data_IF_041692204488
#
_entry.id   IF_041692204488
#
_cell.length_a   1.000
_cell.length_b   1.000
_cell.length_c   1.000
_cell.angle_alpha   90.00
_cell.angle_beta   90.00
_cell.angle_gamma   90.00
#
_symmetry.space_group_name_H-M   'P 1'
#
loop_
_entity.id
_entity.type
_entity.pdbx_description
1 polymer ?
#
# COMPACT_ATOMS: atom_id res chain seq x y z
N UNK A 1 -14.59 -4.44 -23.92
CA UNK A 1 -13.64 -3.47 -23.50
C UNK A 1 -12.24 -3.15 -23.79
N UNK A 2 -11.74 -2.31 -24.14
CA UNK A 2 -10.54 -2.10 -24.00
C UNK A 2 -9.57 -1.56 -23.06
N UNK A 3 -8.67 -2.13 -22.13
CA UNK A 3 -7.91 -1.29 -21.28
C UNK A 3 -7.27 -0.37 -21.64
N UNK A 4 -7.35 0.74 -21.28
CA UNK A 4 -6.88 2.31 -22.00
C UNK A 4 -5.34 1.76 -21.33
N UNK A 5 -3.81 1.69 -22.05
CA UNK A 5 -2.64 1.38 -21.64
C UNK A 5 -2.81 3.25 -20.83
N UNK A 6 -2.53 3.89 -20.09
CA UNK A 6 -1.55 4.65 -19.64
C UNK A 6 -0.70 4.68 -18.67
N UNK A 7 0.50 5.28 -18.69
CA UNK A 7 1.57 5.25 -18.26
C UNK A 7 1.33 6.07 -16.77
N UNK A 8 1.79 5.20 -16.00
CA UNK A 8 1.54 5.65 -14.42
C UNK A 8 3.04 5.45 -13.49
N UNK A 9 3.29 5.87 -12.36
CA UNK A 9 4.41 5.80 -11.35
C UNK A 9 4.34 4.79 -10.64
N UNK A 10 5.27 4.43 -10.73
CA UNK A 10 5.08 3.00 -9.63
C UNK A 10 5.43 3.36 -7.96
N UNK A 11 4.42 2.72 -7.66
CA UNK A 11 4.21 3.13 -5.83
C UNK A 11 5.31 3.22 -5.06
N UNK A 12 6.12 2.36 -5.21
CA UNK A 12 7.04 1.77 -4.43
C UNK A 12 8.80 2.85 -5.12
N UNK A 13 8.62 2.95 -6.42
CA UNK A 13 10.13 3.52 -7.01
C UNK A 13 10.16 4.64 -7.22
N UNK A 14 8.53 5.38 -8.01
CA UNK A 14 8.26 6.37 -8.83
C UNK A 14 8.96 6.02 -10.33
N UNK A 15 9.43 5.34 -10.76
CA UNK A 15 9.78 5.26 -12.18
C UNK A 15 8.53 4.41 -12.74
N UNK A 16 8.19 5.16 -14.04
CA UNK A 16 7.47 5.01 -14.86
C UNK A 16 6.96 3.37 -15.18
N UNK A 17 5.89 3.32 -14.95
CA UNK A 17 5.52 1.61 -15.13
C UNK A 17 3.82 2.30 -15.42
N UNK A 18 2.48 1.13 -15.48
CA UNK A 18 1.40 0.92 -16.43
C UNK A 18 0.17 0.55 -15.34
N UNK A 19 -1.15 1.12 -15.90
CA UNK A 19 -1.90 0.56 -15.17
C UNK A 19 -2.44 -1.16 -14.81
N UNK A 20 -1.34 -1.93 -16.22
CA UNK A 20 -1.74 -3.24 -16.54
C UNK A 20 -0.35 -4.06 -15.42
N UNK A 21 0.48 -3.02 -14.76
CA UNK A 21 1.27 -3.62 -13.97
C UNK A 21 0.55 -3.73 -11.64
N UNK A 22 -1.11 -3.14 -11.93
CA UNK A 22 -1.73 -3.31 -11.03
C UNK A 22 -1.87 -4.87 -10.22
N UNK A 23 -1.26 -4.56 -9.40
CA UNK A 23 -1.04 -5.87 -8.04
C UNK A 23 -1.90 -5.52 -6.95
N UNK A 24 -2.75 -6.69 -6.58
CA UNK A 24 -3.39 -7.08 -5.05
C UNK A 24 -2.11 -7.31 -3.96
N UNK A 25 -2.26 -6.03 -2.74
CA UNK A 25 -1.81 -6.73 -1.79
C UNK A 25 -2.65 -6.85 -0.70
N UNK A 26 -2.65 -7.89 0.27
CA UNK A 26 -3.22 -8.53 0.78
C UNK A 26 -2.70 -8.55 2.53
N UNK A 27 -3.08 -8.05 3.10
CA UNK A 27 -2.74 -8.07 4.87
C UNK A 27 -2.90 -9.71 5.41
N UNK A 28 -1.52 -10.27 6.00
CA UNK A 28 -1.58 -11.20 6.63
C UNK A 28 -1.17 -11.48 7.80
N UNK A 29 -1.17 -12.87 8.34
CA UNK A 29 -1.94 -12.65 9.59
C UNK A 29 -0.56 -13.54 10.11
N UNK A 30 0.32 -13.98 9.27
CA UNK A 30 1.72 -15.05 9.48
C UNK A 30 2.40 -15.66 8.13
N UNK A 31 3.64 -16.13 8.61
CA UNK A 31 4.35 -16.69 7.46
C UNK A 31 4.99 -18.18 7.96
N UNK A 32 4.71 -19.14 7.06
CA UNK A 32 4.62 -20.73 7.19
C UNK A 32 5.91 -20.78 6.80
N UNK A 33 7.15 -21.45 6.85
CA UNK A 33 8.77 -21.65 6.47
C UNK A 33 8.91 -22.69 6.29
N UNK A 34 8.48 -22.93 4.73
CA UNK A 34 8.24 -24.75 4.46
C UNK A 34 9.55 -25.75 4.65
N UNK A 35 10.89 -24.85 4.52
CA UNK A 35 12.12 -25.85 4.84
C UNK A 35 12.63 -26.29 6.03
N UNK A 36 11.62 -25.61 6.71
CA UNK A 36 11.64 -26.09 8.36
C UNK A 36 10.60 -27.12 8.63
N UNK A 37 9.69 -28.10 8.18
CA UNK A 37 9.09 -28.58 8.53
C UNK A 37 10.12 -30.34 7.79
N UNK A 38 9.61 -31.26 8.34
CA UNK A 38 9.75 -32.41 8.03
C UNK A 38 8.88 -32.99 6.83
N UNK A 39 9.78 -33.68 5.65
CA UNK A 39 9.27 -33.84 4.49
C UNK A 39 7.81 -33.23 4.15
N UNK A 40 8.00 -31.89 3.90
CA UNK A 40 6.88 -31.20 3.34
C UNK A 40 5.93 -31.98 2.03
N UNK A 41 4.68 -31.91 2.49
CA UNK A 41 3.91 -31.95 1.07
C UNK A 41 2.84 -30.80 0.77
N UNK A 42 3.07 -29.71 -0.63
CA UNK A 42 2.01 -28.88 -0.74
C UNK A 42 0.97 -29.66 -2.03
N UNK A 43 -0.26 -29.44 -1.36
CA UNK A 43 -0.92 -29.73 -2.45
C UNK A 43 -1.78 -28.03 -2.41
N UNK A 44 -1.48 -27.65 -3.59
CA UNK A 44 -1.65 -26.35 -3.96
C UNK A 44 -3.59 -26.48 -4.54
N UNK A 45 -3.73 -27.17 -4.84
CA UNK A 45 -5.47 -27.34 -5.35
C UNK A 45 -6.22 -26.96 -3.78
N UNK A 46 -5.89 -27.99 -2.30
CA UNK A 46 -6.90 -27.54 -1.28
C UNK A 46 -5.91 -26.54 -0.53
N UNK A 47 -4.80 -25.58 -0.42
CA UNK A 47 -4.27 -25.28 -0.17
C UNK A 47 -3.76 -25.74 1.47
N UNK A 48 -3.03 -26.75 1.25
CA UNK A 48 -2.69 -27.36 2.49
C UNK A 48 -1.21 -27.65 2.57
N UNK A 49 -0.51 -27.80 3.61
CA UNK A 49 0.78 -28.34 3.60
C UNK A 49 0.61 -29.68 4.38
N UNK A 50 1.17 -30.37 4.39
CA UNK A 50 1.69 -31.98 4.79
C UNK A 50 2.25 -31.71 5.39
N UNK A 51 3.12 -32.74 6.57
CA UNK A 51 4.35 -32.92 7.12
C UNK A 51 4.23 -34.06 8.25
N UNK A 52 5.32 -35.12 8.27
CA UNK A 52 4.85 -36.11 9.08
C UNK A 52 4.85 -36.27 10.59
N UNK A 53 5.47 -34.79 10.76
CA UNK A 53 5.28 -34.48 12.19
C UNK A 53 4.06 -33.64 13.08
N UNK A 54 2.86 -32.93 12.18
CA UNK A 54 2.05 -32.31 12.04
C UNK A 54 0.93 -32.65 11.43
N UNK A 55 0.13 -32.44 12.40
CA UNK A 55 -1.77 -32.05 11.30
C UNK A 55 -1.50 -31.25 10.11
N UNK A 56 -1.90 -31.83 9.14
CA UNK A 56 -2.10 -30.66 7.85
C UNK A 56 -2.69 -29.19 8.31
N UNK A 57 -1.46 -28.32 7.41
CA UNK A 57 -1.60 -26.69 7.87
C UNK A 57 -2.42 -26.32 6.80
N UNK A 58 -3.18 -25.51 6.71
CA UNK A 58 -4.24 -24.51 5.85
C UNK A 58 -3.15 -23.54 5.90
N UNK A 59 -2.80 -22.78 4.44
CA UNK A 59 -2.09 -21.70 4.13
C UNK A 59 -3.21 -20.70 2.60
N UNK A 60 -2.85 -19.10 3.04
CA UNK A 60 -3.46 -18.35 2.19
C UNK A 60 -2.86 -18.45 0.53
N UNK A 61 -1.87 -18.10 0.76
CA UNK A 61 -1.25 -18.13 -0.49
C UNK A 61 0.53 -18.25 -0.62
N UNK A 62 1.08 -18.25 -1.29
CA UNK A 62 2.69 -18.66 -1.62
C UNK A 62 3.21 -17.10 -1.96
N UNK A 63 3.88 -16.68 -0.96
CA UNK A 63 4.80 -15.53 -1.16
C UNK A 63 6.14 -16.06 -1.77
N UNK A 64 5.83 -14.83 -2.80
CA UNK A 64 7.14 -14.40 -3.71
C UNK A 64 8.39 -14.18 -3.32
N UNK A 65 9.16 -15.27 -2.88
CA UNK A 65 10.37 -14.75 -2.03
C UNK A 65 11.59 -14.03 -3.25
N UNK A 66 12.14 -12.93 -3.63
CA UNK A 66 13.05 -12.49 -4.27
C UNK A 66 14.83 -13.34 -4.43
N UNK A 67 14.90 -13.56 -5.21
CA UNK A 67 16.22 -14.07 -5.69
C UNK A 67 17.41 -14.22 -4.19
N UNK A 68 17.59 -13.02 -4.06
CA UNK A 68 18.44 -13.03 -2.97
C UNK A 68 17.99 -13.34 -1.59
N UNK A 69 16.93 -13.34 -1.39
CA UNK A 69 16.68 -14.13 -0.53
C UNK A 69 16.39 -15.47 -0.45
N UNK A 70 15.98 -16.22 -1.62
CA UNK A 70 15.74 -17.41 -1.82
C UNK A 70 16.09 -18.51 -1.09
N UNK A 71 17.73 -18.15 -1.69
CA UNK A 71 18.46 -19.56 -0.76
C UNK A 71 18.29 -19.40 0.65
N UNK A 72 18.02 -18.42 1.18
CA UNK A 72 17.77 -18.52 3.15
C UNK A 72 16.65 -18.40 3.37
N UNK A 73 15.70 -18.37 2.69
CA UNK A 73 14.42 -18.56 3.17
C UNK A 73 13.64 -19.66 2.44
N UNK A 74 13.97 -20.22 1.43
CA UNK A 74 13.35 -21.05 0.80
C UNK A 74 11.94 -21.22 0.18
N UNK A 75 11.09 -21.28 0.17
CA UNK A 75 9.42 -21.15 0.18
C UNK A 75 8.84 -21.08 1.34
N UNK A 76 7.86 -19.80 1.10
CA UNK A 76 7.24 -19.32 2.07
C UNK A 76 5.71 -19.27 1.79
N UNK A 77 4.99 -19.31 2.42
CA UNK A 77 3.33 -19.06 2.75
C UNK A 77 2.96 -18.45 3.73
N UNK A 78 2.00 -17.46 3.66
CA UNK A 78 1.23 -16.59 4.23
C UNK A 78 -0.37 -17.80 4.36
N UNK A 79 -0.73 -16.91 5.97
CA UNK A 79 -1.86 -17.31 5.90
C UNK A 79 -2.42 -16.05 6.75
N UNK A 80 -3.79 -15.77 6.55
CA UNK A 80 -5.06 -15.24 7.16
C UNK A 80 -6.25 -15.75 8.35
N UNK A 81 -6.48 -14.55 9.04
CA UNK A 81 -7.68 -15.64 10.23
C UNK A 81 -8.69 -15.41 9.18
N UNK A 82 -9.65 -15.16 7.99
CA UNK A 82 -10.45 -15.19 7.77
C UNK A 82 -10.36 -15.01 6.05
N UNK A 83 -10.56 -15.61 5.37
CA UNK A 83 -10.89 -15.92 4.42
C UNK A 83 -11.64 -15.15 3.43
N UNK A 84 -12.95 -14.87 4.12
CA UNK A 84 -14.29 -14.59 3.74
C UNK A 84 -14.12 -12.90 4.29
N UNK A 85 -13.13 -12.81 4.82
CA UNK A 85 -12.69 -10.90 5.37
C UNK A 85 -11.30 -10.58 5.24
N UNK A 86 -11.04 -10.47 3.84
CA UNK A 86 -9.74 -9.98 3.24
C UNK A 86 -9.94 -8.67 3.66
N UNK A 87 -8.54 -8.15 3.93
CA UNK A 87 -7.98 -6.64 3.95
C UNK A 87 -7.32 -6.90 2.97
N UNK A 88 -7.81 -6.49 1.58
CA UNK A 88 -7.07 -5.97 0.71
C UNK A 88 -7.22 -4.62 0.09
N UNK A 89 -5.83 -4.29 -0.77
CA UNK A 89 -5.62 -2.69 -1.73
C UNK A 89 -4.96 -3.16 -2.48
N UNK A 90 -5.13 -2.55 -3.46
CA UNK A 90 -4.19 -2.28 -4.49
C UNK A 90 -3.26 -1.29 -5.09
N UNK A 91 -2.19 -1.81 -5.89
CA UNK A 91 -1.15 -0.83 -6.00
C UNK A 91 -0.49 -1.00 -7.25
N UNK A 92 0.06 -0.10 -8.22
CA UNK A 92 1.10 0.11 -8.91
C UNK A 92 2.27 -0.50 -8.48
N UNK A 93 2.43 -1.97 -9.12
CA UNK A 93 4.37 -1.84 -8.35
C UNK A 93 4.50 -2.61 -9.94
N UNK A 94 5.58 -2.21 -10.94
CA UNK A 94 6.35 -2.87 -11.86
C UNK A 94 7.01 -4.39 -11.15
N UNK A 95 8.03 -4.96 -11.54
CA UNK A 95 8.33 -5.75 -11.18
C UNK A 95 9.36 -5.87 -10.88
N UNK A 96 10.61 -4.24 -11.12
CA UNK A 96 11.42 -4.42 -8.95
C UNK A 96 10.57 -3.79 -8.43
N UNK A 97 9.57 -2.85 -8.59
CA UNK A 97 8.62 -2.43 -7.11
C UNK A 97 8.53 -3.46 -6.38
N UNK A 98 7.66 -4.49 -7.38
CA UNK A 98 7.22 -6.08 -6.36
C UNK A 98 8.99 -6.77 -5.50
N UNK A 99 9.75 -6.60 -6.23
CA UNK A 99 10.70 -7.06 -5.15
C UNK A 99 11.20 -6.54 -4.22
N UNK A 100 11.51 -5.07 -4.61
CA UNK A 100 11.66 -4.39 -3.33
C UNK A 100 10.46 -4.46 -2.08
N UNK A 101 9.56 -4.34 -2.54
CA UNK A 101 8.56 -4.43 -1.54
C UNK A 101 8.60 -5.45 -1.13
N UNK A 102 8.45 -7.13 -1.55
CA UNK A 102 8.36 -8.25 -0.72
C UNK A 102 9.97 -7.89 0.22
N UNK A 103 10.97 -7.88 -0.59
CA UNK A 103 12.27 -8.18 0.51
C UNK A 103 11.96 -7.03 1.70
N UNK A 104 11.33 -5.74 1.56
CA UNK A 104 11.26 -4.69 2.38
C UNK A 104 10.35 -5.70 3.47
N UNK A 105 8.78 -6.48 3.34
CA UNK A 105 8.49 -6.86 4.43
C UNK A 105 9.47 -8.41 4.76
N UNK A 106 10.04 -8.73 4.13
CA UNK A 106 10.76 -10.38 4.71
C UNK A 106 11.97 -10.00 5.41
N UNK A 107 12.88 -9.15 5.07
CA UNK A 107 14.06 -8.57 5.98
C UNK A 107 13.75 -8.67 7.33
N UNK A 108 12.75 -8.10 8.06
CA UNK A 108 12.78 -8.34 9.47
C UNK A 108 12.54 -9.77 10.00
N UNK A 109 12.28 -10.67 9.31
CA UNK A 109 12.14 -12.05 9.69
C UNK A 109 13.45 -13.22 9.20
N UNK A 110 14.60 -12.48 8.50
CA UNK A 110 15.75 -13.29 8.11
C UNK A 110 16.23 -14.02 9.49
N UNK A 111 16.10 -13.65 10.54
CA UNK A 111 16.45 -14.27 11.83
C UNK A 111 15.71 -15.37 12.38
N UNK A 112 14.43 -15.41 12.23
CA UNK A 112 13.81 -15.80 12.62
C UNK A 112 13.22 -17.11 11.49
N UNK A 113 13.01 -17.18 10.40
CA UNK A 113 13.25 -17.91 9.17
C UNK A 113 14.45 -19.17 9.42
N UNK A 114 15.09 -19.29 10.15
CA UNK A 114 15.97 -20.17 10.34
C UNK A 114 15.29 -21.49 11.81
N UNK A 115 15.02 -20.66 12.68
CA UNK A 115 14.11 -21.10 14.16
C UNK A 115 12.65 -21.91 13.95
N UNK A 116 12.36 -21.36 13.16
CA UNK A 116 11.09 -21.11 13.33
C UNK A 116 10.04 -21.81 11.96
N UNK A 117 9.01 -22.61 12.21
CA UNK A 117 8.07 -23.07 11.21
C UNK A 117 7.21 -22.33 10.55
N UNK A 118 7.09 -21.79 11.53
CA UNK A 118 5.42 -21.04 11.61
C UNK A 118 5.55 -19.81 12.68
N UNK A 119 5.37 -18.09 11.75
CA UNK A 119 5.57 -16.96 12.54
C UNK A 119 4.15 -16.62 12.37
N UNK A 120 3.65 -16.29 13.59
CA UNK A 120 2.54 -15.75 13.92
C UNK A 120 2.98 -13.91 14.36
N UNK A 121 2.10 -13.12 13.65
CA UNK A 121 2.19 -11.94 13.58
C UNK A 121 1.46 -11.50 14.66
N UNK A 122 1.66 -10.57 15.53
CA UNK A 122 1.46 -9.98 16.35
C UNK A 122 -0.07 -8.73 15.39
N UNK A 123 -0.85 -8.26 16.12
CA UNK A 123 -2.00 -7.63 15.94
C UNK A 123 -1.74 -6.23 15.55
N UNK A 124 -0.26 -5.80 15.83
CA UNK A 124 -0.10 -4.57 16.38
C UNK A 124 1.21 -3.97 15.22
N UNK A 125 1.49 -5.39 14.38
CA UNK A 125 2.05 -5.60 13.03
C UNK A 125 1.26 -5.59 11.65
N UNK A 126 1.78 -4.61 11.10
CA UNK A 126 1.02 -4.70 9.47
C UNK A 126 2.33 -5.33 8.10
N UNK A 127 1.89 -6.59 7.73
CA UNK A 127 2.52 -6.99 6.81
C UNK A 127 1.48 -7.25 5.38
N UNK A 128 1.93 -7.01 4.62
CA UNK A 128 1.07 -7.17 3.29
C UNK A 128 2.36 -7.95 1.89
N UNK A 129 1.31 -8.82 1.48
CA UNK A 129 1.88 -9.59 0.72
C UNK A 129 1.51 -9.55 -0.94
N UNK A 130 2.33 -9.31 -1.61
CA UNK A 130 1.91 -9.60 -3.22
C UNK A 130 1.06 -10.63 -3.39
N UNK A 131 -0.46 -10.52 -3.32
CA UNK A 131 -0.92 -12.00 -3.37
C UNK A 131 -1.28 -12.07 -5.12
N UNK A 132 -0.75 -12.99 -6.03
CA UNK A 132 -1.08 -12.93 -7.27
C UNK A 132 -1.90 -14.47 -7.78
N UNK A 133 -3.13 -15.08 -6.60
CA UNK A 133 -4.42 -15.07 -6.67
C UNK A 133 -5.12 -14.92 -6.28
N UNK A 134 -4.89 -13.38 -5.79
CA UNK A 134 -6.09 -12.70 -5.37
C UNK A 134 -7.26 -12.31 -6.73
N UNK A 135 -8.38 -12.61 -6.45
CA UNK A 135 -9.86 -12.36 -7.13
C UNK A 135 -9.88 -10.40 -7.01
N UNK A 136 -9.82 -9.98 -8.64
CA UNK A 136 -10.08 -8.82 -8.83
C UNK A 136 -11.65 -8.65 -9.43
N UNK A 137 -11.90 -7.39 -9.36
CA UNK A 137 -13.23 -6.93 -9.93
C UNK A 137 -12.92 -5.72 -11.14
N UNK A 138 -13.97 -5.56 -11.67
CA UNK A 138 -13.79 -3.97 -12.76
C UNK A 138 -14.29 -3.38 -12.29
N UNK A 139 -13.59 -2.06 -11.85
CA UNK A 139 -14.12 -0.64 -11.43
C UNK A 139 -13.97 0.38 -12.78
N UNK A 140 -15.19 1.44 -12.31
CA UNK A 140 -14.59 2.27 -13.26
C UNK A 140 -13.81 3.64 -12.08
N UNK A 141 -12.82 4.48 -12.71
CA UNK A 141 -12.16 5.55 -12.41
C UNK A 141 -12.90 6.80 -12.69
N UNK A 142 -13.34 7.36 -11.30
CA UNK A 142 -13.94 8.60 -11.30
C UNK A 142 -13.54 10.05 -11.82
N UNK A 143 -12.09 9.71 -11.98
CA UNK A 143 -11.37 11.02 -12.41
C UNK A 143 -11.27 10.88 -13.99
N UNK A 144 -10.60 9.72 -14.32
CA UNK A 144 -10.15 9.27 -15.75
C UNK A 144 -10.90 8.81 -16.39
N UNK A 145 -12.25 8.09 -16.61
CA UNK A 145 -13.17 7.77 -16.91
C UNK A 145 -12.90 6.68 -17.92
N UNK A 146 -12.20 5.57 -17.15
CA UNK A 146 -11.68 3.95 -17.69
C UNK A 146 -12.39 3.16 -16.94
N UNK A 147 -12.17 2.05 -17.35
CA UNK A 147 -11.99 0.75 -16.82
C UNK A 147 -10.45 0.13 -16.00
N UNK A 148 -10.77 -0.38 -14.65
CA UNK A 148 -9.61 -0.81 -14.57
C UNK A 148 -9.84 -2.06 -13.31
N UNK A 149 -9.11 -2.98 -12.96
CA UNK A 149 -9.53 -3.75 -12.28
C UNK A 149 -8.49 -3.57 -10.68
N UNK A 150 -9.64 -3.63 -9.76
CA UNK A 150 -9.08 -3.48 -8.68
C UNK A 150 -9.60 -4.69 -7.24
N UNK A 151 -8.65 -4.64 -6.50
CA UNK A 151 -9.75 -5.64 -5.02
C UNK A 151 -9.70 -4.60 -4.12
N UNK A 152 -10.54 -4.71 -3.31
CA UNK A 152 -11.01 -3.96 -1.75
C UNK A 152 -11.12 -2.87 -2.02
N UNK A 153 -11.39 -1.75 -1.60
CA UNK A 153 -11.70 -0.54 -1.06
C UNK A 153 -10.55 0.53 -0.57
N UNK A 154 -9.75 0.94 -1.53
CA UNK A 154 -8.71 1.76 -1.39
C UNK A 154 -9.07 3.53 -0.94
N UNK A 155 -9.56 4.14 -1.80
CA UNK A 155 -9.92 5.84 -1.56
C UNK A 155 -11.05 6.06 -1.20
N UNK A 156 -11.15 7.29 -0.30
CA UNK A 156 -12.10 7.58 0.22
C UNK A 156 -11.95 9.23 -0.41
N UNK A 157 -12.79 10.41 -0.39
CA UNK A 157 -12.83 11.32 -0.59
C UNK A 157 -13.27 12.28 1.01
N UNK A 158 -12.76 13.52 0.67
CA UNK A 158 -13.70 14.59 1.88
C UNK A 158 -13.69 15.57 1.06
N UNK A 159 -14.94 16.38 1.46
CA UNK A 159 -14.75 18.55 0.85
C UNK A 159 -14.23 18.86 1.72
N UNK A 160 -13.63 20.00 0.96
CA UNK A 160 -12.76 21.25 1.67
C UNK A 160 -14.02 22.30 2.18
N UNK A 161 -14.04 22.72 3.18
CA UNK A 161 -14.47 23.48 3.42
C UNK A 161 -14.41 24.74 3.53
N UNK A 162 -12.72 24.63 4.49
CA UNK A 162 -12.17 25.66 3.86
C UNK A 162 -10.67 25.49 3.92
N UNK A 163 -9.60 26.74 3.41
CA UNK A 163 -8.04 26.18 3.37
C UNK A 163 -7.25 27.35 3.95
N UNK A 164 -6.25 27.28 4.92
CA UNK A 164 -5.30 27.56 4.98
C UNK A 164 -3.70 27.52 4.41
N UNK A 165 -2.59 28.30 4.50
CA UNK A 165 -1.51 27.78 4.05
C UNK A 165 -0.82 29.13 4.78
N UNK A 166 0.48 28.06 5.48
CA UNK A 166 0.86 29.11 6.46
C UNK A 166 2.49 28.71 6.47
N UNK A 167 3.43 29.86 6.68
CA UNK A 167 5.18 29.28 7.03
C UNK A 167 5.53 28.71 7.50
N UNK A 168 6.02 27.42 7.62
CA UNK A 168 6.69 26.42 8.24
C UNK A 168 7.37 26.08 8.42
N UNK A 169 8.46 25.49 9.54
CA UNK A 169 9.63 25.43 9.29
C UNK A 169 10.14 23.90 10.08
N UNK A 170 10.62 22.84 9.09
CA UNK A 170 11.07 21.99 9.95
C UNK A 170 12.11 21.57 10.87
N UNK A 171 11.43 20.73 11.69
CA UNK A 171 12.10 20.47 12.94
C UNK A 171 10.66 21.23 14.20
N UNK A 172 9.99 22.04 13.75
CA UNK A 172 9.18 22.89 14.53
C UNK A 172 7.71 22.19 14.48
N UNK A 173 6.95 21.44 14.85
CA UNK A 173 5.67 21.02 15.04
C UNK A 173 4.53 21.94 14.41
N UNK A 174 4.32 21.78 13.37
CA UNK A 174 2.70 22.81 13.03
C UNK A 174 1.60 22.64 13.80
N UNK A 175 1.20 23.67 14.63
CA UNK A 175 -0.13 23.56 15.26
C UNK A 175 -1.26 23.41 14.46
N UNK A 176 -2.02 22.77 14.66
CA UNK A 176 -3.35 22.14 13.58
C UNK A 176 -4.41 23.27 14.19
N UNK A 177 -4.86 24.26 14.25
CA UNK A 177 -5.58 25.31 14.42
C UNK A 177 -6.89 24.86 14.29
N UNK A 178 -7.76 25.60 15.57
CA UNK A 178 -9.15 25.63 15.96
C UNK A 178 -10.00 25.98 14.76
N UNK A 179 -10.78 24.56 14.75
CA UNK A 179 -11.47 24.68 13.25
C UNK A 179 -11.12 23.95 12.28
N UNK A 180 -9.77 23.46 12.19
CA UNK A 180 -9.21 22.91 11.07
C UNK A 180 -8.74 21.00 11.71
N UNK A 181 -9.34 20.30 10.39
CA UNK A 181 -9.41 18.83 11.09
C UNK A 181 -7.53 18.09 10.12
N UNK A 182 -7.29 19.09 9.44
CA UNK A 182 -5.73 18.00 8.76
C UNK A 182 -5.18 18.55 8.52
N UNK A 183 -3.58 18.94 8.75
CA UNK A 183 -2.38 19.77 8.30
C UNK A 183 -0.98 18.58 8.36
N UNK A 184 -0.91 19.06 7.02
CA UNK A 184 0.37 18.44 6.61
C UNK A 184 1.43 19.92 5.35
N UNK A 185 2.40 19.38 5.73
CA UNK A 185 3.84 20.11 4.72
C UNK A 185 4.48 19.80 3.90
N UNK A 186 5.83 21.07 3.41
CA UNK A 186 5.92 20.59 2.38
C UNK A 186 7.96 20.90 2.85
N UNK A 187 7.92 20.85 3.99
CA UNK A 187 9.19 21.24 4.95
C UNK A 187 10.11 19.76 5.75
N UNK A 188 10.60 19.76 4.75
CA UNK A 188 12.27 18.79 5.17
C UNK A 188 13.61 18.97 5.71
N UNK A 189 14.16 18.43 6.69
CA UNK A 189 15.98 18.23 6.43
C UNK A 189 16.55 19.30 5.13
N UNK A 190 16.01 18.69 3.96
CA UNK A 190 16.54 18.95 2.47
C UNK A 190 15.62 20.74 2.04
N UNK A 191 14.98 20.43 2.66
CA UNK A 191 13.86 22.06 2.78
C UNK A 191 13.20 22.78 3.95
N UNK A 192 14.14 23.52 4.70
CA UNK A 192 14.04 23.76 6.06
C UNK A 192 12.49 24.74 6.17
N UNK A 193 12.86 25.30 4.60
CA UNK A 193 11.34 26.45 5.16
C UNK A 193 10.66 26.31 3.95
N UNK A 194 9.44 26.52 4.57
CA UNK A 194 8.21 25.28 3.56
C UNK A 194 6.88 26.07 3.51
N UNK A 195 5.96 25.62 3.43
CA UNK A 195 4.42 26.08 3.44
C UNK A 195 3.76 24.53 3.98
N UNK A 196 3.16 24.90 5.00
CA UNK A 196 2.25 24.18 5.82
C UNK A 196 0.77 24.36 4.98
N UNK A 197 0.28 23.06 4.97
CA UNK A 197 -0.95 23.39 4.49
C UNK A 197 -2.15 22.93 5.39
N UNK A 198 -3.14 23.81 5.76
CA UNK A 198 -4.25 23.33 7.02
C UNK A 198 -5.89 23.68 6.01
N UNK A 199 -6.79 22.10 6.43
CA UNK A 199 -7.43 22.11 5.80
C UNK A 199 -8.70 21.43 6.80
N UNK A 200 -9.76 22.23 6.89
CA UNK A 200 -10.87 22.03 7.05
C UNK A 200 -12.00 21.28 6.57
N UNK A 201 -12.66 20.26 6.51
CA UNK A 201 -13.18 19.13 5.49
C UNK A 201 -14.79 18.77 6.22
N UNK A 202 -15.17 18.82 5.27
CA UNK A 202 -17.01 17.79 5.86
C UNK A 202 -16.56 16.74 6.74
N UNK A 203 -18.04 16.29 7.12
CA UNK A 203 -18.16 15.34 8.17
C UNK A 203 -18.20 13.96 7.73
N UNK A 204 -18.27 13.90 6.19
CA UNK A 204 -18.66 12.65 5.96
C UNK A 204 -17.20 12.30 4.98
N UNK A 205 -17.33 10.56 5.19
CA UNK A 205 -16.18 10.11 3.80
C UNK A 205 -17.09 9.24 2.54
N UNK A 206 -17.04 10.24 1.23
CA UNK A 206 -17.43 9.60 0.24
C UNK A 206 -16.39 8.54 -0.45
N UNK A 207 -17.02 7.39 -1.22
CA UNK A 207 -16.57 6.64 -2.00
C UNK A 207 -16.51 6.84 -3.17
N UNK A 208 -14.58 6.64 -3.75
CA UNK A 208 -14.57 7.11 -4.59
C UNK A 208 -13.87 5.85 -5.12
N UNK A 209 -13.16 5.60 -6.56
CA UNK A 209 -12.46 4.39 -7.49
C UNK A 209 -12.33 5.68 -8.26
N UNK A 210 -10.16 5.13 -7.63
CA UNK A 210 -9.24 5.80 -8.51
C UNK A 210 -8.84 4.99 -9.31
N UNK A 211 -7.87 4.65 -10.16
CA UNK A 211 -7.17 3.65 -10.74
C UNK A 211 -5.72 3.52 -10.15
N UNK A 212 -5.03 4.79 -9.62
CA UNK A 212 -3.73 5.21 -9.06
C UNK A 212 -3.38 6.23 -8.04
N UNK A 213 -2.82 6.90 -7.64
CA UNK A 213 -2.91 8.09 -6.88
C UNK A 213 -2.75 9.05 -7.57
N UNK A 214 -2.38 8.95 -9.37
CA UNK A 214 -2.01 10.11 -9.78
C UNK A 214 -3.68 10.62 -10.53
N UNK A 215 -4.62 9.56 -10.65
CA UNK A 215 -5.59 9.70 -10.99
C UNK A 215 -6.54 10.37 -9.37
N UNK A 216 -6.04 9.89 -8.30
CA UNK A 216 -6.44 10.53 -7.21
C UNK A 216 -6.47 12.27 -6.95
N UNK A 217 -5.12 12.72 -7.65
CA UNK A 217 -4.13 14.05 -7.26
C UNK A 217 -4.97 14.75 -8.31
N UNK A 218 -5.44 13.98 -9.58
CA UNK A 218 -5.98 14.87 -10.92
C UNK A 218 -7.73 14.90 -10.01
N UNK A 219 -8.40 14.29 -9.55
CA UNK A 219 -9.87 14.10 -8.82
C UNK A 219 -9.18 15.68 -7.90
N UNK A 220 -8.57 15.70 -6.48
CA UNK A 220 -8.53 16.49 -6.34
C UNK A 220 -8.35 17.85 -6.63
N UNK A 221 -7.56 18.22 -8.09
CA UNK A 221 -7.54 19.36 -8.73
C UNK A 221 -8.63 20.01 -9.01
N UNK A 222 -9.38 19.06 -10.17
CA UNK A 222 -10.37 19.57 -10.93
C UNK A 222 -11.69 19.76 -9.63
N UNK A 223 -11.44 19.25 -7.78
CA UNK A 223 -12.56 19.34 -6.76
C UNK A 223 -12.21 19.58 -5.79
N UNK A 224 -12.87 20.36 -5.26
CA UNK A 224 -12.46 21.32 -4.12
C UNK A 224 -12.62 19.87 -2.76
N UNK A 225 -11.59 18.97 -2.74
CA UNK A 225 -11.55 18.08 -2.08
C UNK A 225 -10.30 17.17 -1.65
N UNK A 226 -10.36 16.45 -0.71
CA UNK A 226 -9.25 15.63 -0.39
C UNK A 226 -9.03 14.13 -0.35
N UNK A 227 -8.49 13.38 -0.81
CA UNK A 227 -8.51 11.87 -0.89
C UNK A 227 -7.56 11.63 -0.13
N UNK A 228 -8.46 10.07 0.49
CA UNK A 228 -7.60 10.00 1.66
C UNK A 228 -7.34 7.97 1.65
N UNK A 229 -6.55 7.36 2.16
CA UNK A 229 -6.73 5.89 1.69
C UNK A 229 -5.53 5.30 2.89
N UNK A 230 -5.73 3.90 2.44
CA UNK A 230 -4.88 3.07 3.32
C UNK A 230 -3.75 3.07 2.42
N UNK A 231 -2.23 3.17 3.21
CA UNK A 231 -1.51 2.66 2.27
C UNK A 231 -0.72 1.58 2.49
N UNK A 232 -1.36 0.43 1.94
CA UNK A 232 -0.20 -0.79 2.38
C UNK A 232 0.91 -1.37 2.06
N UNK A 233 1.40 0.00 1.05
CA UNK A 233 2.94 -0.20 0.81
C UNK A 233 3.30 0.67 2.04
N UNK A 234 3.04 0.90 3.01
CA UNK A 234 2.93 1.64 4.13
C UNK A 234 2.76 1.64 5.46
N UNK A 235 2.69 -0.13 5.95
CA UNK A 235 2.18 -0.15 7.16
C UNK A 235 0.85 0.12 7.27
N UNK A 236 -0.13 -0.16 6.23
CA UNK A 236 -1.54 0.37 6.41
C UNK A 236 -1.66 1.83 6.81
N UNK A 237 -1.04 2.59 7.08
CA UNK A 237 -1.36 3.77 7.49
C UNK A 237 -2.00 4.98 6.75
N UNK A 238 -3.42 5.35 7.22
CA UNK A 238 -4.04 6.45 6.21
C UNK A 238 -3.33 7.27 5.89
N UNK A 239 -3.22 7.67 4.95
CA UNK A 239 -2.66 9.18 3.79
C UNK A 239 -3.80 9.77 3.09
N UNK A 240 -3.25 11.16 2.88
CA UNK A 240 -3.98 12.08 2.08
C UNK A 240 -3.20 12.43 0.88
N UNK A 241 -3.86 12.76 -0.23
CA UNK A 241 -3.47 13.42 -1.73
C UNK A 241 -4.27 14.64 -1.51
N UNK A 242 -3.91 15.46 -2.63
CA UNK A 242 -4.03 16.74 -2.45
C UNK A 242 -3.99 17.95 -3.85
N UNK A 243 -4.49 18.54 -4.15
CA UNK A 243 -3.78 19.49 -5.47
C UNK A 243 -2.54 19.97 -5.50
N UNK A 244 -1.91 19.52 -3.82
CA UNK A 244 -0.76 20.20 -3.91
C UNK A 244 0.57 18.87 -3.84
N UNK A 245 -0.31 17.57 -3.38
CA UNK A 245 0.57 16.76 -3.40
C UNK A 245 2.04 16.44 -4.44
N UNK A 246 1.79 17.05 -5.77
CA UNK A 246 2.80 17.20 -6.78
C UNK A 246 3.75 17.86 -6.15
N UNK A 247 3.19 19.34 -6.22
CA UNK A 247 4.55 20.35 -5.91
C UNK A 247 5.61 20.31 -4.75
N UNK A 248 4.37 19.23 -2.97
CA UNK A 248 4.73 19.05 -2.27
C UNK A 248 6.19 18.36 -2.29
N UNK A 249 6.04 17.09 -2.91
CA UNK A 249 6.61 16.11 -3.39
C UNK A 249 7.97 16.59 -4.18
N UNK A 250 7.75 17.43 -5.43
CA UNK A 250 9.19 18.14 -5.72
C UNK A 250 9.68 18.82 -5.01
N UNK A 251 9.39 19.77 -4.21
CA UNK A 251 10.30 20.64 -2.87
C UNK A 251 10.85 19.98 -1.86
N UNK A 252 10.15 18.51 -1.32
CA UNK A 252 10.66 17.47 -0.57
C UNK A 252 11.75 16.70 -0.93
N UNK A 253 11.76 16.67 -2.93
CA UNK A 253 12.74 16.13 -3.37
C UNK A 253 12.57 14.40 -3.18
N UNK A 254 11.66 14.33 -3.35
CA UNK A 254 10.72 12.78 -3.47
C UNK A 254 10.92 12.00 -4.56
N UNK A 255 11.28 11.42 -5.23
CA UNK A 255 11.77 10.55 -6.66
C UNK A 255 10.01 10.04 -6.84
N UNK A 256 9.46 9.66 -5.80
CA UNK A 256 7.58 9.77 -6.59
C UNK A 256 6.76 10.99 -6.20
N UNK A 257 6.60 11.75 -7.35
CA UNK A 257 5.79 13.03 -6.93
C UNK A 257 4.60 12.42 -6.89
N UNK A 258 3.59 11.61 -6.92
CA UNK A 258 2.29 11.24 -6.34
C UNK A 258 2.10 10.91 -4.84
N UNK A 259 3.04 10.55 -4.04
CA UNK A 259 3.35 9.96 -2.87
C UNK A 259 2.58 10.68 -2.04
N UNK A 260 1.47 10.08 -1.05
CA UNK A 260 0.72 10.82 -0.29
C UNK A 260 1.71 11.75 0.69
N UNK A 261 1.03 12.49 1.46
CA UNK A 261 1.55 13.22 2.25
C UNK A 261 1.47 12.21 4.04
N UNK A 262 2.16 12.71 4.86
CA UNK A 262 1.75 12.29 5.96
C UNK A 262 0.98 12.98 6.87
N UNK A 263 -0.08 12.44 7.27
CA UNK A 263 -1.15 13.01 8.47
C UNK A 263 -0.42 13.25 9.74
#
# INVERSE_FOLDING_TARGET
>A
MSFESRDVNCEITGLASALSETVVLTKVNGIIVLKNFDNPQVDALNKTIYSSSKPPLKYYAEINVPDPLKGKMGRLFSFVDDEDELEQSTAILSKAGREIHTMNQLVPFLNYVDQYQYLKLPETMFMAIVDVEARTSTKFCDSWAINFNSAGKKFYYKKILAEKRESQTFGTPGVLMPGYDLAFGDCSQKNPHGTGYLFKTDNTFHNANFSCNESAVEFCKNNNCLVYFMDFLNQGKLRVLSRYTEDINKKLQNPYLFRSSNI
#
